data_IF_728031699142
#
_entry.id   IF_728031699142
#
_cell.length_a   1.000
_cell.length_b   1.000
_cell.length_c   1.000
_cell.angle_alpha   90.00
_cell.angle_beta   90.00
_cell.angle_gamma   90.00
#
_symmetry.space_group_name_H-M   'P 1'
#
loop_
_entity.id
_entity.type
_entity.pdbx_description
1 polymer ?
#
# COMPACT_ATOMS: atom_id res chain seq x y z
N UNK A 1 92.63 -22.94 -1.38
CA UNK A 1 91.73 -23.14 -1.93
C UNK A 1 90.53 -24.34 -1.07
N UNK A 2 91.33 -24.62 0.26
CA UNK A 2 90.16 -25.65 1.02
C UNK A 2 89.11 -24.45 1.49
N UNK A 3 89.71 -23.92 1.83
CA UNK A 3 88.18 -22.57 2.58
C UNK A 3 87.02 -22.33 1.56
N UNK A 4 87.52 -22.13 0.45
CA UNK A 4 86.42 -21.42 -0.72
C UNK A 4 85.87 -22.52 -1.20
N UNK A 5 86.13 -23.96 -1.32
CA UNK A 5 85.53 -25.19 -1.33
C UNK A 5 84.54 -25.09 -0.36
N UNK A 6 84.96 -25.10 0.89
CA UNK A 6 84.04 -25.57 2.07
C UNK A 6 82.49 -24.34 1.87
N UNK A 7 83.03 -22.97 1.96
CA UNK A 7 82.42 -21.84 1.48
C UNK A 7 81.45 -22.11 0.26
N UNK A 8 81.63 -22.76 -0.99
CA UNK A 8 80.99 -22.90 -1.78
C UNK A 8 80.08 -24.02 -1.75
N UNK A 9 80.42 -25.33 -0.88
CA UNK A 9 79.67 -26.30 -0.14
C UNK A 9 78.26 -25.67 0.60
N UNK A 10 78.77 -24.73 1.60
CA UNK A 10 77.57 -24.25 2.57
C UNK A 10 76.24 -23.18 1.56
N UNK A 11 77.24 -22.55 0.68
CA UNK A 11 75.84 -21.49 -0.29
C UNK A 11 75.16 -22.77 -1.28
N UNK A 12 75.89 -23.75 -1.65
CA UNK A 12 74.76 -24.45 -2.06
C UNK A 12 73.89 -25.28 -1.28
N UNK A 13 74.31 -25.85 -0.06
CA UNK A 13 73.28 -26.22 0.76
C UNK A 13 72.21 -25.08 0.85
N UNK A 14 72.53 -23.77 1.66
CA UNK A 14 71.53 -22.60 1.52
C UNK A 14 71.02 -22.55 0.52
N UNK A 15 71.21 -22.49 -0.97
CA UNK A 15 70.36 -22.11 -2.19
C UNK A 15 69.30 -23.34 -2.49
N UNK A 16 69.88 -24.35 -1.70
CA UNK A 16 68.67 -25.68 -1.97
C UNK A 16 67.79 -25.40 -1.11
N UNK A 17 68.06 -24.94 -0.02
CA UNK A 17 66.78 -24.74 1.42
C UNK A 17 66.05 -23.44 0.50
N UNK A 18 66.99 -22.25 0.36
CA UNK A 18 65.85 -21.11 -0.44
C UNK A 18 64.82 -21.45 -1.37
N UNK A 19 65.13 -22.24 -2.47
CA UNK A 19 64.70 -22.82 -3.58
C UNK A 19 63.66 -23.65 -2.92
N UNK A 20 63.56 -24.44 -1.81
CA UNK A 20 62.47 -25.41 -1.11
C UNK A 20 61.49 -24.69 -0.47
N UNK A 21 62.15 -23.69 0.20
CA UNK A 21 61.06 -23.06 1.22
C UNK A 21 60.49 -21.95 0.03
N UNK A 22 60.97 -21.50 -1.12
CA UNK A 22 60.40 -20.67 -2.13
C UNK A 22 59.28 -21.26 -2.69
N UNK A 23 59.45 -22.76 -3.09
CA UNK A 23 58.35 -23.96 -3.75
C UNK A 23 57.17 -23.99 -3.09
N UNK A 24 57.62 -24.28 -1.15
CA UNK A 24 56.26 -24.14 -0.60
C UNK A 24 55.69 -22.70 -0.26
N UNK A 25 56.35 -21.67 -0.79
CA UNK A 25 55.34 -20.13 -0.56
C UNK A 25 55.43 -19.94 -1.16
N UNK A 26 55.00 -20.46 -3.24
CA UNK A 26 54.50 -20.19 -3.91
C UNK A 26 53.05 -21.10 -3.68
N UNK A 27 53.41 -22.63 -3.44
CA UNK A 27 51.93 -23.86 -2.79
C UNK A 27 51.13 -22.89 -2.29
N UNK A 28 51.65 -22.29 -1.40
CA UNK A 28 50.70 -21.88 -0.01
C UNK A 28 49.97 -20.66 -0.56
N UNK A 29 50.83 -19.92 -1.46
CA UNK A 29 50.33 -18.50 -2.27
C UNK A 29 49.33 -18.85 -3.18
N UNK A 30 48.91 -20.24 -4.35
CA UNK A 30 48.28 -20.72 -5.36
C UNK A 30 47.03 -20.98 -4.41
N UNK A 31 47.20 -21.49 -3.17
CA UNK A 31 45.91 -22.07 -2.61
C UNK A 31 45.07 -21.12 -1.98
N UNK A 32 45.93 -20.53 -1.35
CA UNK A 32 45.39 -18.81 -0.81
C UNK A 32 44.70 -17.98 -1.85
N UNK A 33 45.40 -18.11 -3.62
CA UNK A 33 44.21 -17.22 -3.91
C UNK A 33 43.60 -18.44 -4.64
N UNK A 34 43.20 -19.43 -4.60
CA UNK A 34 42.18 -20.82 -4.41
C UNK A 34 40.99 -20.39 -4.06
N UNK A 35 41.03 -19.88 -2.67
CA UNK A 35 40.37 -19.63 -1.70
C UNK A 35 40.28 -18.42 -1.22
N UNK A 36 40.65 -17.81 -1.53
CA UNK A 36 40.56 -16.04 -1.72
C UNK A 36 39.24 -16.27 -2.91
N UNK A 37 39.46 -17.05 -3.95
CA UNK A 37 38.80 -16.60 -5.06
C UNK A 37 37.26 -17.33 -4.75
N UNK A 38 37.27 -18.82 -3.95
CA UNK A 38 35.71 -19.48 -4.10
C UNK A 38 35.01 -18.36 -2.96
N UNK A 39 35.97 -17.76 -1.89
CA UNK A 39 35.37 -16.66 -0.93
C UNK A 39 34.51 -15.37 -2.14
N UNK A 40 35.21 -14.96 -2.70
CA UNK A 40 34.64 -14.26 -3.49
C UNK A 40 33.63 -14.35 -4.50
N UNK A 41 33.52 -15.49 -4.78
CA UNK A 41 32.49 -15.99 -5.29
C UNK A 41 30.95 -16.27 -4.30
N UNK A 42 31.41 -16.89 -3.41
CA UNK A 42 30.32 -17.45 -2.81
C UNK A 42 29.83 -16.01 -2.02
N UNK A 43 30.62 -14.57 -1.80
CA UNK A 43 30.01 -13.46 -1.67
C UNK A 43 29.32 -12.72 -2.07
N UNK A 44 29.64 -13.49 -3.66
CA UNK A 44 28.87 -12.85 -4.98
C UNK A 44 27.39 -13.49 -4.60
N UNK A 45 27.10 -14.18 -4.44
CA UNK A 45 26.21 -15.49 -4.64
C UNK A 45 25.03 -15.20 -3.35
N UNK A 46 25.65 -15.17 -2.38
CA UNK A 46 25.27 -14.31 -0.84
C UNK A 46 24.12 -12.91 -1.48
N UNK A 47 25.28 -12.33 -1.69
CA UNK A 47 24.70 -10.86 -2.25
C UNK A 47 23.24 -10.77 -3.20
N UNK A 48 23.54 -11.68 -4.27
CA UNK A 48 22.48 -11.97 -5.11
C UNK A 48 20.68 -12.92 -4.40
N UNK A 49 21.39 -13.75 -2.98
CA UNK A 49 20.81 -14.13 -2.58
C UNK A 49 19.66 -13.22 -2.02
N UNK A 50 20.43 -12.30 -0.94
CA UNK A 50 20.17 -11.76 -0.17
C UNK A 50 18.90 -10.38 -0.56
N UNK A 51 19.15 -10.26 -1.49
CA UNK A 51 18.88 -9.59 -2.43
C UNK A 51 17.39 -9.66 -2.75
N UNK A 52 17.05 -11.59 -3.46
CA UNK A 52 16.22 -11.96 -3.94
C UNK A 52 14.79 -12.30 -2.50
N UNK A 53 15.82 -12.37 -1.42
CA UNK A 53 14.91 -12.99 -0.26
C UNK A 53 14.29 -11.30 0.50
N UNK A 54 15.07 -10.32 0.19
CA UNK A 54 14.57 -9.03 0.54
C UNK A 54 13.29 -9.03 -0.27
N UNK A 55 13.85 -8.93 -1.51
CA UNK A 55 12.31 -8.16 -2.64
C UNK A 55 11.38 -9.65 -2.05
N UNK A 56 11.16 -11.06 -1.87
CA UNK A 56 9.94 -11.99 -1.32
C UNK A 56 9.54 -11.02 -0.24
N UNK A 57 10.27 -10.56 0.38
CA UNK A 57 9.73 -10.35 1.72
C UNK A 57 8.86 -9.54 1.66
N UNK A 58 9.45 -8.33 1.16
CA UNK A 58 8.60 -6.91 0.71
C UNK A 58 7.58 -6.96 -0.34
N UNK A 59 7.65 -7.89 -1.06
CA UNK A 59 6.30 -8.55 -1.61
C UNK A 59 5.37 -9.27 -0.88
N UNK A 60 5.93 -10.16 0.06
CA UNK A 60 5.07 -11.00 1.05
C UNK A 60 4.58 -10.08 1.70
N UNK A 61 4.81 -9.24 2.43
CA UNK A 61 4.65 -8.13 3.60
C UNK A 61 3.70 -7.51 2.91
N UNK A 62 3.88 -6.78 1.64
CA UNK A 62 2.91 -6.19 1.07
C UNK A 62 1.43 -6.57 0.68
N UNK A 63 1.52 -8.07 0.37
CA UNK A 63 0.36 -9.00 0.19
C UNK A 63 -0.60 -9.76 1.47
N UNK A 64 0.45 -9.46 2.66
CA UNK A 64 0.16 -9.49 3.96
C UNK A 64 -1.31 -8.28 4.32
N UNK A 65 0.14 -7.18 4.19
CA UNK A 65 -1.12 -6.00 4.48
C UNK A 65 -2.03 -5.74 3.78
N UNK A 66 -2.44 -6.03 2.20
CA UNK A 66 -3.51 -5.90 1.70
C UNK A 66 -4.48 -6.79 2.10
N UNK A 67 -4.06 -8.21 2.22
CA UNK A 67 -5.31 -9.12 3.01
C UNK A 67 -5.54 -8.21 4.14
N UNK A 68 -4.55 -8.12 5.43
CA UNK A 68 -5.04 -7.64 6.45
C UNK A 68 -6.11 -6.61 6.27
N UNK A 69 -6.20 -5.58 5.51
CA UNK A 69 -6.88 -4.51 5.18
C UNK A 69 -8.09 -4.72 4.61
N UNK A 70 -8.43 -5.74 3.13
CA UNK A 70 -9.28 -6.41 2.87
C UNK A 70 -9.93 -6.82 3.81
N UNK A 71 -9.35 -7.93 5.26
CA UNK A 71 -10.61 -8.61 5.54
C UNK A 71 -11.20 -8.00 6.44
N UNK A 72 -10.64 -6.66 7.12
CA UNK A 72 -10.70 -5.61 8.03
C UNK A 72 -11.76 -4.67 7.30
N UNK A 73 -11.62 -4.42 6.09
CA UNK A 73 -12.99 -3.94 5.08
C UNK A 73 -14.17 -4.21 5.43
N UNK A 74 -14.17 -5.53 4.84
CA UNK A 74 -14.89 -7.28 4.42
C UNK A 74 -15.98 -7.52 6.00
N UNK A 75 -14.95 -7.19 6.95
CA UNK A 75 -15.50 -7.17 8.47
C UNK A 75 -16.64 -6.22 9.18
N UNK A 76 -16.31 -5.29 8.71
CA UNK A 76 -16.77 -3.79 8.62
C UNK A 76 -18.44 -4.06 8.67
N UNK A 77 -19.28 -3.83 9.84
CA UNK A 77 -20.52 -4.11 9.83
C UNK A 77 -21.02 -2.56 9.55
N UNK A 78 -20.27 -1.32 9.56
CA UNK A 78 -20.48 0.09 9.04
C UNK A 78 -20.67 0.47 7.40
N UNK A 79 -20.27 -0.52 6.79
CA UNK A 79 -19.76 -0.33 5.40
C UNK A 79 -20.93 -1.21 4.13
N UNK A 80 -21.81 -0.89 3.52
CA UNK A 80 -22.32 -1.56 2.43
C UNK A 80 -21.53 -2.26 1.48
N UNK A 81 -22.42 -3.23 0.70
CA UNK A 81 -21.23 -4.03 -0.02
C UNK A 81 -20.94 -3.02 -0.82
N UNK A 82 -21.33 -2.03 -1.47
CA UNK A 82 -20.93 -1.64 -2.45
C UNK A 82 -19.64 -0.59 -2.65
N UNK A 83 -19.95 -0.58 -1.28
CA UNK A 83 -18.78 0.52 -0.24
C UNK A 83 -17.26 -0.48 0.38
N UNK A 84 -17.45 -1.67 0.66
CA UNK A 84 -16.81 -2.70 0.50
C UNK A 84 -15.99 -2.99 -0.51
N UNK A 85 -16.76 -3.04 -2.01
CA UNK A 85 -16.10 -3.60 -3.04
C UNK A 85 -15.24 -2.42 -3.35
N UNK A 86 -15.58 -1.53 -3.06
CA UNK A 86 -14.71 -0.39 -4.44
C UNK A 86 -13.56 -0.04 -3.00
N UNK A 87 -13.36 -0.07 -1.50
CA UNK A 87 -12.53 -0.05 -1.02
C UNK A 87 -11.47 -1.56 -1.49
N UNK A 88 -12.06 -2.36 -1.00
CA UNK A 88 -11.18 -3.62 -1.31
C UNK A 88 -10.44 -3.58 -2.63
N UNK A 89 -11.29 -3.23 -3.75
CA UNK A 89 -10.34 -3.09 -5.12
C UNK A 89 -9.27 -1.97 -5.27
N UNK A 90 -9.02 -0.40 -4.06
CA UNK A 90 -8.34 0.34 -4.27
C UNK A 90 -7.31 -0.35 -3.37
N UNK A 91 -7.50 -1.25 -2.32
CA UNK A 91 -6.58 -1.71 -1.72
C UNK A 91 -5.70 -2.74 -2.79
N UNK A 92 -6.29 -3.31 -3.33
CA UNK A 92 -5.82 -4.71 -3.98
C UNK A 92 -4.57 -3.41 -4.87
N UNK A 93 -4.97 -2.50 -5.69
CA UNK A 93 -3.87 -1.97 -6.08
C UNK A 93 -2.71 -1.02 -5.55
N UNK A 94 -3.03 -1.12 -4.63
CA UNK A 94 -1.90 -0.87 -3.74
C UNK A 94 -0.59 -0.58 -4.26
N UNK A 95 0.41 -0.05 -3.95
CA UNK A 95 1.88 -0.34 -4.79
C UNK A 95 3.27 -0.55 -3.53
N UNK A 96 2.18 -0.14 -2.70
CA UNK A 96 3.18 -0.46 -1.13
C UNK A 96 2.42 -0.15 -0.19
N UNK A 97 3.02 -0.95 1.39
CA UNK A 97 1.86 -1.08 2.12
C UNK A 97 1.91 -0.07 3.26
N UNK A 98 2.33 1.17 2.97
CA UNK A 98 1.92 2.24 3.60
C UNK A 98 0.75 2.76 2.59
N UNK A 99 0.58 3.27 1.61
CA UNK A 99 -0.63 2.63 0.48
C UNK A 99 -1.32 2.57 0.89
N UNK A 100 -1.45 0.76 1.41
CA UNK A 100 -2.91 0.08 1.46
C UNK A 100 -3.16 0.47 2.76
N UNK A 101 -2.63 1.08 3.50
CA UNK A 101 -2.69 1.63 4.88
C UNK A 101 -3.67 2.66 4.77
N UNK A 102 -2.82 4.04 3.85
CA UNK A 102 -3.83 5.34 3.83
C UNK A 102 -4.68 5.12 2.72
N UNK A 103 -5.22 4.09 2.12
CA UNK A 103 -5.90 3.83 1.24
C UNK A 103 -7.38 3.43 2.07
N UNK A 104 -6.83 2.66 2.80
CA UNK A 104 -8.21 2.07 3.96
C UNK A 104 -8.13 2.86 4.73
N UNK A 105 -7.53 3.61 5.62
CA UNK A 105 -7.91 4.96 6.73
C UNK A 105 -8.77 5.92 5.64
N UNK A 106 -8.75 6.08 4.70
CA UNK A 106 -9.00 7.59 4.19
C UNK A 106 -10.19 7.27 3.80
N UNK A 107 -10.63 5.58 3.26
CA UNK A 107 -11.80 5.72 2.61
C UNK A 107 -12.64 4.87 3.30
N UNK A 108 -12.03 4.63 4.57
CA UNK A 108 -12.90 3.79 5.98
C UNK A 108 -13.55 4.70 6.53
N UNK A 109 -12.37 6.11 6.84
CA UNK A 109 -13.19 7.80 7.56
C UNK A 109 -13.94 8.53 6.47
N UNK A 110 -13.95 8.66 5.32
CA UNK A 110 -14.92 9.20 4.49
C UNK A 110 -15.98 8.60 4.60
N UNK A 111 -15.75 7.33 4.47
CA UNK A 111 -17.25 6.38 4.72
C UNK A 111 -18.06 6.47 5.68
N UNK A 112 -17.22 6.32 6.81
CA UNK A 112 -18.00 6.66 8.12
C UNK A 112 -18.20 8.17 8.48
N UNK A 113 -18.05 8.73 8.01
CA UNK A 113 -18.26 10.37 7.81
C UNK A 113 -19.61 11.12 7.47
N UNK A 114 -20.13 9.88 6.14
CA UNK A 114 -21.62 9.97 5.23
C UNK A 114 -22.50 8.79 5.96
N UNK A 115 -22.56 8.38 7.38
CA UNK A 115 -23.39 8.62 8.42
C UNK A 115 -23.91 9.52 8.38
N UNK A 116 -25.06 9.93 7.29
CA UNK A 116 -25.86 11.07 6.83
C UNK A 116 -26.79 10.80 8.02
N UNK A 117 -27.14 11.59 9.04
CA UNK A 117 -28.20 11.26 9.90
C UNK A 117 -29.02 11.33 9.04
N UNK A 118 -29.63 10.32 8.92
CA UNK A 118 -31.28 9.83 8.12
C UNK A 118 -32.11 11.27 8.83
N UNK A 119 -33.25 11.10 7.90
CA UNK A 119 -34.16 12.03 8.51
C UNK A 119 -34.49 11.33 9.94
N UNK A 120 -34.75 12.65 11.02
CA UNK A 120 -34.99 11.56 12.48
C UNK A 120 -36.97 11.54 12.02
N UNK A 121 -37.20 12.24 11.63
CA UNK A 121 -38.66 12.29 11.18
C UNK A 121 -39.42 12.43 9.72
N UNK A 122 -39.89 12.17 9.68
CA UNK A 122 -40.67 12.12 7.74
C UNK A 122 -40.60 13.66 7.47
N UNK A 123 -40.79 14.11 8.01
CA UNK A 123 -41.02 15.69 7.60
C UNK A 123 -39.53 16.15 7.89
N UNK A 124 -38.50 16.11 7.90
CA UNK A 124 -36.96 16.45 7.36
C UNK A 124 -36.79 15.58 6.44
N UNK A 125 -37.48 14.41 6.25
CA UNK A 125 -37.01 13.24 5.00
C UNK A 125 -38.05 14.58 3.54
N UNK A 126 -38.87 14.80 4.07
CA UNK A 126 -40.10 15.71 2.94
C UNK A 126 -39.24 17.22 2.30
N UNK A 127 -38.40 17.81 3.75
CA UNK A 127 -37.40 18.87 3.21
C UNK A 127 -36.34 18.65 2.53
N UNK A 128 -35.59 17.48 3.01
CA UNK A 128 -34.41 17.08 2.22
C UNK A 128 -34.59 17.12 0.62
N UNK A 129 -35.71 16.08 0.84
CA UNK A 129 -36.21 15.34 -0.63
C UNK A 129 -36.68 16.59 -1.49
N UNK A 130 -37.40 17.93 -0.77
CA UNK A 130 -37.79 19.10 -1.31
C UNK A 130 -36.71 19.83 -2.65
N UNK A 131 -36.55 19.73 -3.13
CA UNK A 131 -36.27 20.12 -4.22
C UNK A 131 -37.62 21.02 -4.96
N UNK A 132 -38.71 20.14 -4.76
CA UNK A 132 -39.97 20.52 -4.87
C UNK A 132 -40.58 21.08 -3.93
N UNK A 133 -40.34 22.53 -2.96
CA UNK A 133 -41.16 22.77 -2.46
C UNK A 133 -42.33 23.81 -3.29
N UNK A 134 -43.38 22.97 -3.49
CA UNK A 134 -44.44 23.29 -3.50
C UNK A 134 -44.57 24.56 -2.62
N UNK A 135 -44.26 26.04 -3.06
CA UNK A 135 -44.35 26.91 -2.04
C UNK A 135 -45.62 27.00 -1.98
N UNK A 136 -46.05 26.99 -0.67
CA UNK A 136 -47.62 26.93 -0.04
C UNK A 136 -48.09 28.37 -0.92
N UNK A 137 -49.40 27.94 -2.32
CA UNK A 137 -49.84 29.39 -2.65
C UNK A 137 -50.49 29.52 -2.09
N UNK A 138 -50.25 31.23 -1.33
CA UNK A 138 -50.50 32.12 -1.03
C UNK A 138 -52.42 32.25 -1.30
N UNK A 139 -53.01 31.61 -0.42
CA UNK A 139 -54.41 32.18 -0.84
C UNK A 139 -54.63 33.79 -0.95
N UNK A 140 -53.88 34.00 -1.95
CA UNK A 140 -54.63 35.51 -2.96
C UNK A 140 -56.03 35.29 -2.57
N UNK A 141 -56.64 36.20 -1.69
CA UNK A 141 -57.84 36.62 -1.57
C UNK A 141 -58.50 36.31 -2.77
N UNK A 142 -58.43 35.90 -3.55
CA UNK A 142 -59.41 35.41 -4.76
C UNK A 142 -61.21 35.63 -4.76
N UNK A 143 -61.19 36.94 -3.90
CA UNK A 143 -62.66 37.37 -3.85
C UNK A 143 -62.95 38.71 -5.15
N UNK A 144 -61.79 38.09 -6.57
CA UNK A 144 -62.13 39.04 -7.66
C UNK A 144 -62.49 38.10 -9.21
N UNK A 145 -62.54 37.18 -8.84
CA UNK A 145 -63.16 36.39 -9.82
C UNK A 145 -64.55 36.71 -9.98
N UNK A 146 -64.94 37.62 -11.27
CA UNK A 146 -66.45 37.75 -11.34
C UNK A 146 -67.35 36.68 -11.90
N UNK A 147 -67.03 35.27 -12.01
CA UNK A 147 -67.20 34.43 -12.19
C UNK A 147 -67.91 33.89 -10.52
N UNK A 148 -67.13 33.93 -9.70
CA UNK A 148 -67.29 33.80 -8.81
C UNK A 148 -68.46 34.29 -7.78
N UNK A 149 -68.23 35.73 -8.37
CA UNK A 149 -69.54 36.31 -7.49
C UNK A 149 -70.61 36.23 -8.36
N UNK A 150 -70.71 36.19 -9.47
CA UNK A 150 -71.73 35.42 -10.33
C UNK A 150 -72.47 34.37 -9.70
N UNK A 151 -72.16 33.41 -9.76
CA UNK A 151 -72.21 32.20 -9.05
C UNK A 151 -72.65 32.10 -7.46
N UNK A 152 -72.46 32.99 -6.94
CA UNK A 152 -72.98 33.28 -5.56
C UNK A 152 -74.63 34.01 -5.32
N UNK A 153 -74.47 35.17 -6.62
CA UNK A 153 -75.65 35.84 -6.83
C UNK A 153 -76.31 34.86 -7.18
N UNK A 154 -76.63 33.87 -7.94
CA UNK A 154 -77.23 33.05 -8.38
C UNK A 154 -77.80 31.74 -7.57
N UNK A 155 -76.61 31.55 -6.32
CA UNK A 155 -76.85 30.50 -5.34
C UNK A 155 -78.06 31.41 -4.32
N UNK A 156 -78.17 32.56 -4.18
CA UNK A 156 -78.48 33.33 -3.06
C UNK A 156 -77.75 33.70 -2.01
N UNK A 157 -76.33 33.46 -1.92
CA UNK A 157 -75.25 33.61 -1.03
C UNK A 157 -74.97 34.64 -0.61
N UNK A 158 -75.14 35.51 -1.86
CA UNK A 158 -74.66 37.28 -1.73
C UNK A 158 -76.10 37.69 -2.06
N UNK A 159 -76.75 39.06 -1.79
CA UNK A 159 -77.57 40.03 -2.05
C UNK A 159 -76.98 41.10 -2.92
#
# INVERSE_FOLDING_TARGET
>A
NKSLSTQNSKLLVERKKTLNENKLLTEKLTKLLEQHNKLLEENKEFKVTLAQVSQRLEETNLLNAKLHYKNQTLGSVSLNERQKNKIVDAISQAGSVDEAKMVYETLSSAVGSFESKGPQSLSEAVEKKGGLTLKPRQKENSNTNPLYSKWQKIAGIKK
#
